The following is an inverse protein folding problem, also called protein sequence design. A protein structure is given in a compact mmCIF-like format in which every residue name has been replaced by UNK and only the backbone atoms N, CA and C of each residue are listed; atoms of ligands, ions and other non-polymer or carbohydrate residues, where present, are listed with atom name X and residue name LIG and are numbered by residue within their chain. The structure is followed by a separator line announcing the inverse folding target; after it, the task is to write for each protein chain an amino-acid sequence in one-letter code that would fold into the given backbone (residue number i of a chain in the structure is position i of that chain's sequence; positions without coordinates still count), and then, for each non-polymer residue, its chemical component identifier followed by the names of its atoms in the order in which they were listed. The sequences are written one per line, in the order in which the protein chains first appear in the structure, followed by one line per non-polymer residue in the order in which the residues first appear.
data_IF_046789400395
#
_entry.id   IF_046789400395
#
_cell.length_a   1.000
_cell.length_b   1.000
_cell.length_c   1.000
_cell.angle_alpha   90.00
_cell.angle_beta   90.00
_cell.angle_gamma   90.00
#
_symmetry.space_group_name_H-M   'P 1'
#
loop_
_entity.id
_entity.type
_entity.pdbx_description
1 polymer ?
#
# COMPACT_ATOMS: atom_id res chain seq x y z
N UNK A 1 9.21 21.70 -17.86
CA UNK A 1 9.53 21.44 -16.58
C UNK A 1 9.73 20.37 -16.71
N UNK A 2 11.48 20.70 -15.64
CA UNK A 2 12.25 19.53 -15.19
C UNK A 2 11.86 18.92 -14.41
N UNK A 3 11.08 17.51 -14.45
CA UNK A 3 10.59 16.44 -13.51
C UNK A 3 11.70 15.64 -12.99
N UNK A 4 11.59 15.20 -11.72
CA UNK A 4 12.53 13.72 -11.69
C UNK A 4 12.22 12.56 -12.82
N UNK A 5 11.22 12.50 -13.20
CA UNK A 5 10.95 11.23 -14.11
C UNK A 5 11.29 11.76 -15.42
N UNK A 6 11.26 13.66 -16.07
CA UNK A 6 11.25 13.49 -17.28
C UNK A 6 13.09 13.49 -17.48
N UNK A 7 13.70 13.52 -16.23
CA UNK A 7 15.22 13.33 -16.20
C UNK A 7 15.61 12.13 -16.26
N UNK A 8 15.10 11.20 -15.45
CA UNK A 8 15.59 9.46 -15.69
C UNK A 8 14.96 9.18 -16.56
N UNK A 9 13.73 9.49 -17.41
CA UNK A 9 14.01 8.86 -18.63
C UNK A 9 14.55 9.81 -20.02
N UNK A 10 15.03 10.76 -19.96
CA UNK A 10 16.39 11.46 -20.48
C UNK A 10 17.48 10.31 -20.21
N UNK A 11 17.89 10.45 -19.11
CA UNK A 11 19.21 9.67 -18.85
C UNK A 11 19.32 8.23 -19.28
N UNK A 12 17.85 7.38 -18.80
CA UNK A 12 18.18 5.97 -19.80
C UNK A 12 18.01 5.94 -20.91
N UNK A 13 17.63 7.17 -22.12
CA UNK A 13 17.85 7.08 -23.54
C UNK A 13 19.44 7.31 -23.88
N UNK A 14 19.84 8.24 -23.42
CA UNK A 14 20.90 8.75 -23.34
C UNK A 14 22.19 7.89 -23.06
N UNK A 15 22.11 7.04 -22.06
CA UNK A 15 22.92 5.74 -21.62
C UNK A 15 22.56 4.68 -22.58
N UNK A 16 21.77 3.99 -23.02
CA UNK A 16 21.02 3.15 -23.60
C UNK A 16 21.35 3.47 -24.79
N UNK A 17 21.55 4.57 -25.54
CA UNK A 17 21.66 4.81 -27.37
C UNK A 17 20.15 4.30 -28.35
N UNK A 18 19.09 3.57 -27.12
CA UNK A 18 17.88 3.09 -27.53
C UNK A 18 17.07 4.05 -28.74
N UNK A 19 17.05 4.27 -29.93
CA UNK A 19 15.95 4.23 -30.45
C UNK A 19 14.78 4.28 -30.37
N UNK A 20 13.49 4.97 -30.16
CA UNK A 20 12.13 4.90 -29.63
C UNK A 20 11.49 5.14 -31.35
N UNK A 21 10.49 4.05 -31.45
CA UNK A 21 9.82 3.63 -32.47
C UNK A 21 8.12 4.42 -31.80
N UNK A 22 7.77 5.14 -32.90
CA UNK A 22 6.32 5.81 -32.40
C UNK A 22 5.68 5.10 -32.57
N UNK A 23 4.18 5.02 -31.39
CA UNK A 23 3.25 4.67 -32.04
C UNK A 23 2.21 5.00 -33.38
N UNK A 24 2.38 4.70 -34.36
CA UNK A 24 1.33 5.13 -35.47
C UNK A 24 0.11 5.10 -35.60
N UNK A 25 -0.53 3.43 -34.54
CA UNK A 25 -1.31 3.16 -34.96
C UNK A 25 -2.30 2.91 -33.04
N UNK A 26 -3.68 3.42 -33.32
CA UNK A 26 -4.30 4.07 -32.32
C UNK A 26 -4.65 2.60 -31.56
N UNK A 27 -4.58 1.31 -32.46
CA UNK A 27 -4.98 0.06 -31.53
C UNK A 27 -3.90 -0.26 -30.90
N UNK A 28 -2.70 -0.23 -31.49
CA UNK A 28 -1.31 -0.69 -30.51
C UNK A 28 -0.90 0.39 -29.31
N UNK A 29 -1.72 1.57 -29.20
CA UNK A 29 -1.45 2.46 -28.20
C UNK A 29 -2.65 1.93 -27.08
N UNK A 30 -4.09 1.63 -27.24
CA UNK A 30 -5.09 1.50 -26.55
C UNK A 30 -4.65 -0.22 -26.02
N UNK A 31 -4.05 -0.86 -26.89
CA UNK A 31 -3.71 -2.44 -25.77
C UNK A 31 -2.98 -2.61 -25.12
N UNK A 32 -1.49 -1.38 -25.28
CA UNK A 32 -0.63 -1.20 -24.48
C UNK A 32 -1.39 -0.14 -22.70
N UNK A 33 -1.99 0.67 -23.61
CA UNK A 33 -2.83 1.37 -22.26
C UNK A 33 -3.72 -0.04 -21.04
N UNK A 34 -4.62 -0.30 -22.29
CA UNK A 34 -5.59 -1.60 -21.71
C UNK A 34 -5.05 -2.32 -20.65
N UNK A 35 -3.95 -2.86 -21.26
CA UNK A 35 -2.78 -3.85 -20.89
C UNK A 35 -1.92 -3.35 -19.19
N UNK A 36 -1.43 -2.01 -19.08
CA UNK A 36 -1.21 -1.49 -18.35
C UNK A 36 -1.78 -1.92 -16.72
N UNK A 37 -1.22 -2.24 -15.77
CA UNK A 37 -1.76 -2.31 -14.28
C UNK A 37 -0.53 -2.03 -13.40
N UNK A 38 -1.24 -1.13 -12.30
CA UNK A 38 -0.46 -0.94 -11.32
C UNK A 38 0.17 -1.93 -10.41
N UNK A 39 0.47 -1.71 -9.12
CA UNK A 39 1.31 -2.98 -8.09
C UNK A 39 -0.24 -3.35 -7.29
N UNK A 40 -0.12 -4.79 -7.35
CA UNK A 40 -1.10 -5.50 -6.88
C UNK A 40 -0.68 -5.19 -4.78
N UNK A 41 -2.26 -5.18 -4.78
CA UNK A 41 -2.41 -5.06 -3.02
C UNK A 41 -3.96 -5.58 -2.57
N UNK A 42 -3.45 -6.45 -1.72
CA UNK A 42 -4.92 -7.46 -1.38
C UNK A 42 -4.49 -7.67 0.34
N UNK A 43 -5.74 -7.44 1.02
CA UNK A 43 -5.86 -7.64 2.12
C UNK A 43 -6.65 -8.92 2.18
N UNK A 44 -5.91 -10.15 2.54
CA UNK A 44 -7.34 -11.24 2.69
C UNK A 44 -7.63 -11.75 4.36
N UNK A 45 -7.08 -11.54 4.81
CA UNK A 45 -7.37 -10.86 6.73
C UNK A 45 -7.14 -9.89 7.04
N UNK A 46 -8.91 -9.07 7.24
CA UNK A 46 -8.69 -7.70 7.72
C UNK A 46 -8.16 -7.13 9.29
N UNK A 47 -7.91 -8.06 10.46
CA UNK A 47 -7.33 -8.11 11.45
C UNK A 47 -6.68 -8.89 12.05
N UNK A 48 -5.78 -9.13 12.20
CA UNK A 48 -4.77 -10.12 13.43
C UNK A 48 -4.11 -9.61 14.58
N UNK A 49 -3.80 -9.96 15.49
CA UNK A 49 -3.02 -10.20 16.85
C UNK A 49 -2.47 -11.23 16.62
N UNK A 50 -1.21 -10.70 17.12
CA UNK A 50 0.41 -11.64 17.28
C UNK A 50 0.19 -12.26 19.51
N UNK A 51 0.66 -13.31 19.38
CA UNK A 51 0.74 -13.96 20.88
C UNK A 51 2.02 -14.07 20.58
N UNK A 52 2.83 -13.60 21.01
CA UNK A 52 4.08 -14.32 21.49
C UNK A 52 4.94 -13.45 23.16
N UNK A 53 5.40 -14.53 23.29
CA UNK A 53 6.06 -13.79 25.11
C UNK A 53 6.72 -12.41 25.46
N UNK A 54 7.28 -11.66 24.03
CA UNK A 54 6.91 -10.32 23.83
C UNK A 54 5.98 -9.19 23.89
N UNK A 55 5.12 -9.62 23.39
CA UNK A 55 3.50 -8.90 23.31
C UNK A 55 3.39 -8.74 25.21
N UNK A 56 2.41 -7.15 25.05
CA UNK A 56 2.31 -7.37 26.69
C UNK A 56 0.89 -8.08 26.97
N UNK A 57 0.09 -8.38 26.07
CA UNK A 57 -0.93 -9.36 26.07
C UNK A 57 -1.31 -10.69 26.11
N UNK A 58 0.24 -11.61 26.46
CA UNK A 58 0.59 -12.96 26.15
C UNK A 58 -0.30 -14.00 27.18
N UNK A 59 -0.72 -14.52 25.97
CA UNK A 59 -1.70 -15.53 26.75
C UNK A 59 -1.19 -16.91 26.74
N UNK A 60 -1.00 -18.33 27.51
CA UNK A 60 -0.27 -19.14 27.62
C UNK A 60 -0.90 -20.46 26.83
N UNK A 61 -2.27 -19.62 26.86
CA UNK A 61 -3.36 -20.76 27.11
C UNK A 61 -3.54 -20.61 25.30
N UNK A 62 -3.07 -19.92 24.59
CA UNK A 62 -3.08 -19.75 22.79
C UNK A 62 -1.88 -20.07 22.21
N UNK A 63 -1.94 -20.61 21.13
CA UNK A 63 -0.58 -21.19 20.19
C UNK A 63 0.37 -19.42 20.02
N UNK A 64 1.36 -20.10 19.72
CA UNK A 64 2.08 -18.88 19.63
C UNK A 64 1.97 -18.34 17.86
N UNK A 65 1.67 -16.84 17.80
CA UNK A 65 1.43 -16.43 16.91
C UNK A 65 2.30 -15.21 16.42
N UNK A 66 2.85 -15.07 15.31
CA UNK A 66 3.78 -13.89 14.93
C UNK A 66 3.57 -13.13 13.71
N UNK A 67 3.46 -11.94 13.29
CA UNK A 67 2.89 -11.23 12.74
C UNK A 67 4.18 -10.45 12.20
N UNK A 68 4.91 -10.55 10.99
CA UNK A 68 6.09 -10.27 9.79
C UNK A 68 5.70 -9.20 8.81
N UNK A 69 6.13 -8.78 8.99
CA UNK A 69 6.25 -7.28 7.69
C UNK A 69 7.62 -7.40 6.65
N UNK A 70 7.26 -7.93 5.24
CA UNK A 70 8.59 -8.16 4.51
C UNK A 70 8.47 -6.67 3.88
N UNK A 71 9.29 -6.39 3.45
CA UNK A 71 9.67 -5.25 2.16
C UNK A 71 10.56 -5.50 0.93
N UNK A 72 10.42 -5.59 0.21
CA UNK A 72 11.30 -6.07 -0.82
C UNK A 72 12.22 -4.79 -1.39
N UNK A 73 13.75 -5.12 -1.48
CA UNK A 73 14.39 -3.85 -1.80
C UNK A 73 14.51 -3.89 -3.29
N UNK A 74 13.68 -2.61 -3.60
CA UNK A 74 14.03 -2.30 -5.10
C UNK A 74 13.04 -3.38 -6.36
N UNK A 75 11.77 -3.14 -5.98
CA UNK A 75 10.86 -4.58 -6.49
C UNK A 75 11.07 -4.01 -7.87
N UNK A 76 10.73 -3.02 -8.60
CA UNK A 76 10.79 -2.82 -9.72
C UNK A 76 11.57 -2.60 -10.70
N UNK A 77 13.40 -2.70 -10.07
CA UNK A 77 14.57 -2.85 -10.59
C UNK A 77 14.74 -4.50 -10.27
N UNK A 78 13.96 -4.91 -9.99
CA UNK A 78 14.31 -6.12 -10.06
C UNK A 78 13.67 -6.69 -11.36
N UNK A 79 12.93 -6.44 -11.31
CA UNK A 79 11.99 -6.81 -12.51
C UNK A 79 12.42 -6.54 -14.02
N UNK A 80 12.95 -4.90 -14.30
CA UNK A 80 13.90 -4.25 -15.20
C UNK A 80 15.42 -4.80 -15.49
N UNK A 81 15.68 -5.95 -14.51
CA UNK A 81 17.04 -6.33 -14.61
C UNK A 81 17.27 -7.24 -15.39
N UNK A 82 17.98 -6.15 -16.85
CA UNK A 82 19.30 -6.99 -17.52
C UNK A 82 20.09 -7.06 -16.93
N UNK A 83 21.49 -7.90 -17.02
CA UNK A 83 22.51 -8.80 -16.71
C UNK A 83 23.28 -7.89 -15.98
N UNK A 84 23.24 -6.07 -15.87
CA UNK A 84 24.03 -4.99 -15.67
C UNK A 84 24.46 -4.44 -14.21
N UNK A 85 23.67 -4.59 -13.41
CA UNK A 85 23.94 -3.99 -11.99
C UNK A 85 24.79 -4.84 -10.74
N UNK A 86 25.87 -4.34 -10.59
CA UNK A 86 26.87 -5.21 -9.51
C UNK A 86 26.43 -5.59 -8.00
N UNK A 87 26.63 -6.48 -7.51
CA UNK A 87 26.22 -7.19 -6.19
C UNK A 87 26.65 -6.71 -4.92
N UNK A 88 27.81 -5.53 -4.60
CA UNK A 88 28.75 -5.16 -3.57
C UNK A 88 27.89 -4.87 -2.19
N UNK A 89 26.64 -4.28 -2.54
CA UNK A 89 26.26 -3.41 -1.98
C UNK A 89 25.19 -4.43 -0.42
N UNK A 90 25.18 -3.31 0.96
CA UNK A 90 24.14 -4.03 1.72
C UNK A 90 22.80 -4.11 1.75
N UNK A 91 22.19 -4.26 0.34
CA UNK A 91 20.84 -3.84 0.32
C UNK A 91 20.48 -4.66 -1.11
N UNK A 92 21.07 -6.04 -1.49
CA UNK A 92 21.27 -6.55 -2.40
C UNK A 92 19.45 -6.55 -3.02
N UNK A 93 19.50 -6.24 -4.26
CA UNK A 93 17.95 -6.17 -5.05
C UNK A 93 17.51 -7.57 -4.66
N UNK A 94 16.39 -7.26 -4.69
CA UNK A 94 15.00 -8.67 -4.66
C UNK A 94 15.44 -9.39 -3.57
N UNK A 95 16.07 -8.83 -2.40
CA UNK A 95 16.11 -9.61 -0.81
C UNK A 95 15.02 -8.86 -0.07
N UNK A 96 14.34 -9.68 0.29
CA UNK A 96 13.06 -8.89 1.69
C UNK A 96 13.69 -8.40 2.53
N UNK A 97 13.54 -6.80 3.37
CA UNK A 97 14.24 -6.10 4.11
C UNK A 97 12.85 -6.51 5.30
N UNK A 98 13.47 -7.10 6.36
CA UNK A 98 12.34 -6.73 7.48
C UNK A 98 12.21 -5.08 7.87
N UNK A 99 11.21 -4.64 7.74
CA UNK A 99 10.84 -2.94 7.73
C UNK A 99 10.90 -2.61 9.01
N UNK A 100 11.01 -3.32 10.23
CA UNK A 100 11.23 -3.05 11.38
C UNK A 100 12.30 -3.29 12.08
N UNK A 101 13.61 -3.94 11.49
CA UNK A 101 14.89 -4.32 11.71
C UNK A 101 14.56 -5.26 13.12
N UNK A 102 13.99 -5.73 13.17
CA UNK A 102 13.74 -7.28 14.77
C UNK A 102 12.56 -6.67 15.65
N UNK A 103 11.85 -5.80 15.56
CA UNK A 103 10.83 -5.70 16.01
C UNK A 103 9.51 -6.22 15.98
N UNK A 104 8.74 -6.35 17.49
CA UNK A 104 7.62 -7.59 17.22
C UNK A 104 6.40 -6.41 16.78
N UNK A 105 5.69 -7.14 16.05
CA UNK A 105 4.32 -6.68 15.24
C UNK A 105 3.41 -7.05 16.71
N UNK A 106 2.18 -6.18 17.38
CA UNK A 106 1.32 -6.68 18.20
C UNK A 106 -0.08 -6.64 17.52
N UNK A 107 -0.16 -6.11 16.50
CA UNK A 107 -1.76 -5.88 15.76
C UNK A 107 -1.35 -5.19 14.40
N UNK A 108 -1.76 -5.64 13.38
CA UNK A 108 -2.63 -5.14 12.44
C UNK A 108 -4.22 -4.97 11.60
N UNK A 109 -4.28 -3.71 11.28
CA UNK A 109 -5.28 -4.06 10.62
C UNK A 109 -5.71 -3.22 9.56
N UNK A 110 -6.10 -4.10 8.37
CA UNK A 110 -6.24 -3.61 7.18
C UNK A 110 -7.89 -3.75 6.95
N UNK A 111 -8.22 -2.28 6.01
CA UNK A 111 -9.54 -1.92 5.71
C UNK A 111 -9.82 -1.96 4.28
N UNK A 112 -9.20 -1.42 3.66
CA UNK A 112 -9.13 -1.45 2.20
C UNK A 112 -7.85 -1.25 1.55
N UNK A 113 -8.19 -1.64 0.04
CA UNK A 113 -6.62 -1.62 -0.47
C UNK A 113 -6.15 0.22 -0.35
N UNK A 114 -4.59 -0.29 0.09
CA UNK A 114 -3.60 1.11 0.69
C UNK A 114 -3.96 1.30 1.62
N UNK A 115 -4.96 0.74 2.79
CA UNK A 115 -5.47 1.49 4.04
C UNK A 115 -5.40 0.23 4.75
N UNK A 116 -4.25 0.68 5.81
CA UNK A 116 -4.12 -0.17 7.10
C UNK A 116 -3.65 0.76 7.97
N UNK A 117 -3.28 -0.06 9.45
CA UNK A 117 -2.37 0.51 10.44
C UNK A 117 -1.49 -0.81 10.60
N UNK A 118 -0.53 -0.60 11.57
CA UNK A 118 0.30 -1.75 12.01
C UNK A 118 0.68 -1.18 13.41
N UNK A 119 0.50 -1.93 14.61
CA UNK A 119 0.92 -1.82 16.01
C UNK A 119 2.27 -2.69 16.60
N UNK A 120 3.09 -1.56 16.43
CA UNK A 120 4.50 -2.48 16.93
C UNK A 120 5.20 -1.13 18.42
N UNK A 121 6.18 -2.18 19.19
CA UNK A 121 6.56 -1.95 20.33
C UNK A 121 7.19 -0.18 20.28
N UNK A 122 7.58 0.17 19.23
CA UNK A 122 8.26 2.05 19.03
C UNK A 122 6.68 2.58 18.49
N UNK A 123 5.72 2.31 18.25
CA UNK A 123 4.72 3.02 18.12
C UNK A 123 3.51 2.59 16.88
N UNK A 124 3.02 3.67 15.94
CA UNK A 124 1.99 3.05 15.01
C UNK A 124 2.15 3.44 13.43
N UNK A 125 2.49 2.66 12.59
CA UNK A 125 2.60 2.38 10.79
C UNK A 125 1.25 2.58 10.73
N UNK A 126 0.76 4.05 10.13
CA UNK A 126 -0.38 3.91 8.99
C UNK A 126 -0.14 4.70 7.95
N UNK A 127 -1.39 4.19 7.22
CA UNK A 127 -1.31 3.99 5.56
C UNK A 127 -2.86 3.97 5.13
N UNK A 128 -2.96 5.54 4.67
CA UNK A 128 -4.26 5.70 4.33
C UNK A 128 -4.25 6.19 3.01
N UNK A 129 -4.67 6.12 1.37
CA UNK A 129 -4.66 6.18 0.02
C UNK A 129 -5.41 7.36 0.51
N UNK A 130 -5.20 8.24 -0.38
CA UNK A 130 -5.96 9.87 -0.56
C UNK A 130 -6.36 10.37 0.63
N UNK A 131 -5.76 10.20 1.86
CA UNK A 131 -5.55 10.99 3.08
C UNK A 131 -4.08 11.75 3.34
N UNK A 132 -4.33 13.12 3.24
CA UNK A 132 -3.19 13.99 3.39
C UNK A 132 -2.11 13.12 4.72
N UNK A 133 -0.41 14.05 4.26
CA UNK A 133 -0.05 13.15 5.61
C UNK A 133 -0.11 14.24 7.05
N UNK A 134 -0.71 15.48 7.39
CA UNK A 134 -1.17 16.09 8.24
C UNK A 134 -2.28 15.53 8.91
N UNK A 135 -3.21 15.46 8.36
CA UNK A 135 -4.79 14.77 8.76
C UNK A 135 -4.24 13.50 9.48
N UNK A 136 -3.69 12.69 8.41
CA UNK A 136 -3.28 11.41 9.22
C UNK A 136 -2.29 11.20 10.37
N UNK A 137 -1.19 12.24 10.36
CA UNK A 137 -0.92 12.00 11.62
C UNK A 137 -1.60 12.33 13.02
N UNK A 138 -2.68 13.32 12.50
CA UNK A 138 -3.35 14.21 13.87
C UNK A 138 -4.49 13.46 14.00
N UNK A 139 -5.40 12.84 13.01
CA UNK A 139 -6.69 12.18 13.54
C UNK A 139 -6.55 10.77 13.17
N UNK A 140 -5.98 9.97 12.30
CA UNK A 140 -5.48 8.43 12.09
C UNK A 140 -5.23 7.96 13.16
N UNK A 141 -5.78 7.20 13.98
CA UNK A 141 -5.32 6.56 14.85
C UNK A 141 -5.70 4.93 15.10
N UNK A 142 -4.50 3.99 15.39
CA UNK A 142 -4.61 2.52 15.03
C UNK A 142 -5.99 2.04 15.84
N UNK A 143 -6.58 2.81 17.20
CA UNK A 143 -7.71 2.45 17.45
C UNK A 143 -8.79 2.53 16.87
N UNK A 144 -9.06 4.01 15.81
CA UNK A 144 -10.03 3.99 14.93
C UNK A 144 -9.97 3.34 13.90
N UNK A 145 -8.89 2.51 13.49
CA UNK A 145 -9.12 1.48 12.43
C UNK A 145 -9.84 0.51 13.20
N UNK A 146 -9.53 -0.03 14.13
CA UNK A 146 -10.21 -1.19 14.89
C UNK A 146 -11.60 -0.86 15.12
N UNK A 147 -11.73 0.53 15.98
CA UNK A 147 -12.86 0.46 16.15
C UNK A 147 -14.03 0.64 14.38
N UNK A 148 -13.34 1.07 13.36
CA UNK A 148 -14.20 1.24 12.40
C UNK A 148 -14.63 -0.33 11.89
N UNK A 149 -13.59 -0.92 11.85
CA UNK A 149 -13.56 -2.35 11.48
C UNK A 149 -15.01 -3.32 12.09
N UNK A 150 -14.91 -3.42 13.71
CA UNK A 150 -15.91 -3.71 14.03
C UNK A 150 -17.21 -2.81 14.30
N UNK A 151 -17.27 -1.34 14.17
CA UNK A 151 -18.56 -0.93 14.17
C UNK A 151 -19.09 -1.10 12.44
N UNK A 152 -18.39 -1.10 11.73
CA UNK A 152 -18.49 -0.85 9.90
C UNK A 152 -19.05 -0.11 9.50
N UNK A 153 -18.74 1.32 10.57
CA UNK A 153 -19.46 3.00 9.99
C UNK A 153 -18.28 3.25 9.49
N UNK A 154 -18.65 4.11 7.76
CA UNK A 154 -17.33 4.63 7.31
C UNK A 154 -17.43 6.29 8.11
N UNK A 155 -16.27 6.88 8.37
CA UNK A 155 -15.79 8.25 8.48
C UNK A 155 -15.58 8.97 7.75
N UNK A 156 -15.34 10.12 7.34
CA UNK A 156 -15.05 11.60 6.80
C UNK A 156 -14.08 12.15 7.42
N UNK A 157 -13.25 12.70 6.91
CA UNK A 157 -12.40 14.01 7.23
C UNK A 157 -12.18 15.07 6.08
N UNK A 158 -12.33 15.86 6.80
CA UNK A 158 -11.72 16.79 6.13
C UNK A 158 -10.31 17.74 5.97
N UNK A 159 -9.69 17.52 4.76
CA UNK A 159 -8.75 18.09 4.20
C UNK A 159 -8.38 19.48 3.36
N UNK A 160 -7.55 20.45 3.48
CA UNK A 160 -7.09 21.28 2.58
C UNK A 160 -5.77 20.51 1.15
N UNK A 161 -5.76 20.82 0.49
CA UNK A 161 -5.09 20.59 -0.99
C UNK A 161 -5.19 21.88 -1.72
N UNK A 162 -4.31 21.92 -2.62
CA UNK A 162 -3.81 22.37 -3.71
C UNK A 162 -4.44 21.98 -4.67
N UNK A 163 -5.73 23.07 -5.38
CA UNK A 163 -6.09 22.27 -6.80
C UNK A 163 -5.42 22.89 -7.87
N UNK A 164 -5.55 22.93 -9.16
CA UNK A 164 -4.97 23.47 -10.46
C UNK A 164 -6.02 23.25 -11.19
N UNK A 165 -6.71 24.29 -12.16
CA UNK A 165 -8.01 24.14 -12.88
C UNK A 165 -7.43 25.36 -14.34
N UNK A 166 -7.67 25.13 -15.18
CA UNK A 166 -6.82 25.83 -16.46
C UNK A 166 -5.29 26.03 -16.06
N UNK A 167 -4.49 25.58 -15.50
CA UNK A 167 -3.15 26.12 -15.14
C UNK A 167 -3.46 27.06 -13.93
N UNK A 168 -4.49 27.70 -13.82
CA UNK A 168 -5.11 28.54 -12.25
C UNK A 168 -4.59 27.66 -10.99
N UNK A 169 -3.72 28.08 -9.89
CA UNK A 169 -3.46 26.91 -8.91
C UNK A 169 -4.67 27.97 -7.62
N UNK A 170 -4.89 27.13 -6.94
CA UNK A 170 -5.83 27.52 -5.73
C UNK A 170 -6.00 26.46 -4.57
N UNK A 171 -6.42 27.01 -3.49
CA UNK A 171 -6.55 26.34 -2.32
C UNK A 171 -8.41 26.01 -2.11
N UNK A 172 -8.37 24.61 -1.97
CA UNK A 172 -9.52 24.14 -1.68
C UNK A 172 -9.53 23.25 -0.07
N UNK A 173 -10.88 23.10 0.40
CA UNK A 173 -11.02 21.97 1.46
C UNK A 173 -11.85 20.85 0.60
N UNK A 174 -11.46 19.64 1.01
CA UNK A 174 -12.26 18.48 0.82
C UNK A 174 -12.53 17.64 1.65
N UNK A 175 -14.17 16.96 1.77
CA UNK A 175 -14.27 16.01 2.21
C UNK A 175 -13.98 14.96 2.26
N UNK A 176 -13.17 13.77 2.51
CA UNK A 176 -13.00 12.63 1.87
C UNK A 176 -13.50 11.69 2.85
N UNK A 177 -13.85 10.48 2.45
CA UNK A 177 -13.90 9.17 3.45
C UNK A 177 -12.56 8.78 3.82
N UNK A 178 -12.62 8.71 5.13
CA UNK A 178 -11.02 8.32 5.98
C UNK A 178 -11.14 6.97 5.93
N UNK A 179 -12.42 6.88 6.82
CA UNK A 179 -12.46 5.08 7.21
C UNK A 179 -13.27 4.83 6.21
N UNK A 180 -13.52 3.27 6.06
CA UNK A 180 -14.60 2.54 5.23
C UNK A 180 -14.38 0.85 5.48
N UNK A 181 -14.65 0.15 6.11
CA UNK A 181 -14.39 -1.43 6.62
C UNK A 181 -14.68 -2.26 5.21
N UNK A 182 -15.56 -1.52 4.45
CA UNK A 182 -16.00 -2.31 2.80
C UNK A 182 -14.48 -2.17 1.85
N UNK A 183 -14.14 -3.39 1.73
CA UNK A 183 -13.59 -2.85 0.63
C UNK A 183 -14.21 -3.97 -0.86
N UNK A 184 -14.53 -2.92 -1.46
CA UNK A 184 -15.43 -2.86 -3.14
C UNK A 184 -14.68 -4.11 -4.00
N UNK A 185 -13.21 -4.35 -3.74
CA UNK A 185 -12.25 -5.58 -4.71
C UNK A 185 -12.29 -6.88 -4.37
N UNK A 186 -13.05 -6.71 -3.16
CA UNK A 186 -12.95 -8.31 -2.59
C UNK A 186 -14.36 -8.28 -1.93
N UNK A 187 -14.98 -9.96 -2.18
CA UNK A 187 -16.11 -10.49 -1.34
C UNK A 187 -15.59 -10.80 0.20
N UNK A 188 -16.33 -10.15 1.28
CA UNK A 188 -16.57 -10.27 2.46
C UNK A 188 -16.68 -11.36 2.96
N UNK A 189 -16.17 -12.47 3.83
CA UNK A 189 -17.13 -13.14 4.15
C UNK A 189 -18.17 -13.09 5.40
N UNK A 190 -18.95 -14.30 5.87
CA UNK A 190 -19.67 -14.09 7.15
C UNK A 190 -19.18 -13.23 8.07
N UNK A 191 -18.01 -13.99 8.59
CA UNK A 191 -16.58 -13.93 9.63
C UNK A 191 -16.72 -12.33 9.79
N UNK A 192 -16.99 -11.53 8.88
CA UNK A 192 -16.66 -10.03 8.40
C UNK A 192 -15.19 -9.58 8.61
N UNK A 193 -14.29 -10.39 8.47
CA UNK A 193 -13.13 -10.40 8.67
C UNK A 193 -12.31 -11.08 7.37
N UNK A 194 -12.48 -12.37 7.09
CA UNK A 194 -11.79 -12.75 5.95
C UNK A 194 -12.35 -12.88 4.27
N UNK A 195 -11.52 -12.20 3.59
CA UNK A 195 -11.75 -11.69 2.36
C UNK A 195 -11.89 -12.61 0.99
N UNK A 196 -12.43 -13.17 0.24
CA UNK A 196 -12.04 -13.61 -1.14
C UNK A 196 -12.43 -12.77 -2.21
N UNK A 197 -11.36 -13.42 -3.26
CA UNK A 197 -11.61 -12.67 -4.69
C UNK A 197 -12.84 -13.23 -5.56
N UNK A 198 -13.70 -12.36 -6.10
CA UNK A 198 -14.81 -12.24 -7.16
C UNK A 198 -14.88 -13.76 -7.88
N UNK A 199 -15.39 -14.36 -7.71
CA UNK A 199 -15.24 -16.05 -8.47
C UNK A 199 -14.34 -16.92 -7.89
N UNK A 200 -14.46 -17.05 -6.77
CA UNK A 200 -14.11 -17.92 -5.89
C UNK A 200 -14.82 -18.78 -5.29
N UNK A 201 -14.86 -20.39 -5.79
CA UNK A 201 -15.70 -21.59 -5.18
C UNK A 201 -16.23 -21.35 -4.22
N UNK A 202 -16.19 -20.99 -3.38
CA UNK A 202 -16.93 -20.76 -1.74
C UNK A 202 -17.73 -19.50 -1.68
N UNK A 203 -17.62 -18.60 -2.81
CA UNK A 203 -18.55 -17.39 -2.89
C UNK A 203 -19.97 -18.23 -3.65
N UNK A 204 -20.17 -19.21 -4.23
CA UNK A 204 -21.44 -19.93 -5.06
C UNK A 204 -22.16 -20.36 -4.09
#
# INVERSE_FOLDING_TARGET
MLSSPGMAWQAALKMTDVNLDLFTDINRHLFIEKGIRGGIFMISHQSSEANHPQCPNYDFSKANKYITCLDSNNLYGLSERSSFVSDENKRKIGYFKDELNGQAYFEFVGLRSKMYSILSDRGQKQRAKGISKSVRQQKLKHANFRQCLLSRKPSSALQSRIGSERHHIFSMQQLKRAFSAFDDKRFLLEDGVTSLSYGHYKIV
#
